data_IF_876169408102
#
_entry.id   IF_876169408102
#
_cell.length_a   1.000
_cell.length_b   1.000
_cell.length_c   1.000
_cell.angle_alpha   90.00
_cell.angle_beta   90.00
_cell.angle_gamma   90.00
#
_symmetry.space_group_name_H-M   'P 1'
#
loop_
_entity.id
_entity.type
_entity.pdbx_description
1 polymer ?
#
# COMPACT_ATOMS: atom_id res chain seq x y z
N UNK A 1 -10.23 27.18 -2.07
CA UNK A 1 -10.85 28.34 -1.52
C UNK A 1 -12.10 28.69 -2.48
N UNK A 2 -11.38 29.49 -3.88
CA UNK A 2 -12.30 30.65 -4.34
C UNK A 2 -13.32 29.60 -4.81
N UNK A 3 -13.52 28.05 -4.95
CA UNK A 3 -14.11 27.36 -5.41
C UNK A 3 -14.98 26.52 -4.65
N UNK A 4 -14.84 27.44 -3.60
CA UNK A 4 -15.47 27.05 -2.43
C UNK A 4 -15.54 25.33 -1.71
N UNK A 5 -14.43 24.86 -1.94
CA UNK A 5 -13.52 23.68 -1.27
C UNK A 5 -12.83 24.04 0.11
N UNK A 6 -12.70 23.68 1.41
CA UNK A 6 -12.22 23.88 2.41
C UNK A 6 -11.67 22.38 2.42
N UNK A 7 -11.56 21.63 2.42
CA UNK A 7 -10.62 20.53 2.70
C UNK A 7 -9.95 19.37 1.16
N UNK A 8 -8.60 19.69 1.49
CA UNK A 8 -8.31 18.97 0.40
C UNK A 8 -8.06 17.32 0.73
N UNK A 9 -8.21 16.46 -0.51
CA UNK A 9 -7.52 15.07 0.34
C UNK A 9 -6.50 14.40 -0.77
N UNK A 10 -5.44 14.09 -0.01
CA UNK A 10 -4.52 13.62 -1.33
C UNK A 10 -3.33 12.13 -0.61
N UNK A 11 -3.53 11.74 -1.73
CA UNK A 11 -3.42 9.94 -1.55
C UNK A 11 -2.48 9.33 -2.68
N UNK A 12 -1.59 8.44 -2.49
CA UNK A 12 -0.50 8.18 -3.62
C UNK A 12 -1.66 7.28 -4.66
N UNK A 13 -1.35 7.15 -6.03
CA UNK A 13 -2.20 6.99 -6.98
C UNK A 13 -2.13 5.47 -6.66
N UNK A 14 -1.15 4.96 -6.46
CA UNK A 14 -1.03 2.83 -6.46
C UNK A 14 -1.93 2.82 -5.41
N UNK A 15 -2.22 3.42 -4.34
CA UNK A 15 -3.12 3.31 -2.95
C UNK A 15 -4.84 2.91 -3.50
N UNK A 16 -5.54 1.68 -4.04
CA UNK A 16 -7.22 1.49 -4.64
C UNK A 16 -7.84 1.71 -3.20
N UNK A 17 -7.16 1.69 -2.27
CA UNK A 17 -7.77 2.18 -0.97
C UNK A 17 -8.33 3.57 -0.47
N UNK A 18 -7.71 3.94 -1.42
CA UNK A 18 -7.84 5.80 -0.96
C UNK A 18 -8.90 6.06 -1.60
N UNK A 19 -10.22 6.43 -0.76
CA UNK A 19 -11.26 7.31 -1.06
C UNK A 19 -11.78 8.22 -0.48
N UNK A 20 -12.38 9.28 -0.87
CA UNK A 20 -12.73 10.36 0.19
C UNK A 20 -14.17 9.88 1.02
N UNK A 21 -13.80 10.08 2.38
CA UNK A 21 -14.73 9.71 3.40
C UNK A 21 -15.42 10.79 4.16
N UNK A 22 -16.69 10.96 3.95
CA UNK A 22 -17.84 11.93 4.55
C UNK A 22 -17.94 11.92 6.12
N UNK A 23 -17.25 10.68 6.67
CA UNK A 23 -17.40 10.52 8.52
C UNK A 23 -15.99 11.32 8.63
N UNK A 24 -14.24 10.95 8.10
CA UNK A 24 -13.56 11.51 8.02
C UNK A 24 -13.43 13.05 7.94
N UNK A 25 -14.23 13.86 6.63
CA UNK A 25 -14.46 14.98 6.48
C UNK A 25 -15.24 16.12 7.49
N UNK A 26 -16.35 15.39 7.59
CA UNK A 26 -16.93 15.96 9.25
C UNK A 26 -16.40 16.12 9.97
N UNK A 27 -15.51 14.95 10.63
CA UNK A 27 -14.64 15.17 11.60
C UNK A 27 -13.84 15.95 11.72
N UNK A 28 -12.89 16.28 10.56
CA UNK A 28 -12.37 17.57 10.53
C UNK A 28 -12.94 18.76 10.25
N UNK A 29 -14.16 19.02 10.10
CA UNK A 29 -14.85 20.36 9.96
C UNK A 29 -15.37 20.44 11.58
N UNK A 30 -16.06 19.79 12.85
CA UNK A 30 -16.34 19.54 13.28
C UNK A 30 -15.52 19.89 14.34
N UNK A 31 -14.03 19.31 14.23
CA UNK A 31 -13.20 19.78 15.29
C UNK A 31 -12.15 20.78 14.64
N UNK A 32 -12.16 21.77 13.56
CA UNK A 32 -11.40 22.37 13.28
C UNK A 32 -9.99 21.69 12.62
N UNK A 33 -9.98 20.39 12.42
CA UNK A 33 -8.89 19.78 12.16
C UNK A 33 -7.65 20.32 10.97
N UNK A 34 -6.30 20.68 11.25
CA UNK A 34 -5.98 21.53 10.01
C UNK A 34 -5.10 20.48 9.08
N UNK A 35 -4.94 19.41 9.76
CA UNK A 35 -4.11 18.54 9.05
C UNK A 35 -4.26 16.89 9.43
N UNK A 36 -5.05 15.59 9.21
CA UNK A 36 -4.96 14.69 9.07
C UNK A 36 -4.52 13.58 8.34
N UNK A 37 -3.54 12.72 8.56
CA UNK A 37 -3.24 11.65 8.65
C UNK A 37 -3.72 10.13 9.08
N UNK A 38 -4.15 9.47 7.68
CA UNK A 38 -4.98 8.29 7.85
C UNK A 38 -3.67 7.15 8.29
N UNK A 39 -4.04 6.73 9.73
CA UNK A 39 -2.50 5.33 9.94
C UNK A 39 -3.42 4.56 9.75
N UNK A 40 -2.87 3.28 9.52
CA UNK A 40 -3.39 1.78 9.90
C UNK A 40 -2.56 0.81 10.36
N UNK A 41 -3.00 -0.38 10.58
CA UNK A 41 -2.34 -1.14 11.30
C UNK A 41 -0.93 -1.99 10.80
N UNK A 42 -0.18 -2.39 11.82
CA UNK A 42 1.36 -2.58 10.61
C UNK A 42 0.84 -4.29 10.48
N UNK A 43 1.12 -4.49 9.20
CA UNK A 43 1.73 -6.20 8.78
C UNK A 43 3.19 -6.64 8.68
N UNK A 44 3.40 -7.74 8.40
CA UNK A 44 4.92 -8.14 8.30
C UNK A 44 4.99 -7.65 7.26
N UNK A 45 4.41 -7.46 5.95
CA UNK A 45 4.72 -6.76 5.08
C UNK A 45 4.97 -5.13 5.03
N UNK A 46 4.52 -4.42 5.91
CA UNK A 46 4.53 -2.99 6.40
C UNK A 46 5.32 -2.62 7.43
N UNK A 47 6.11 -3.68 8.10
CA UNK A 47 7.27 -3.20 9.23
C UNK A 47 7.97 -2.12 9.29
N UNK A 48 8.45 -1.77 7.96
CA UNK A 48 9.27 -0.40 7.47
C UNK A 48 8.37 0.79 7.08
N UNK A 49 7.29 0.91 7.27
CA UNK A 49 6.52 2.07 6.83
C UNK A 49 6.28 2.90 7.99
N UNK A 50 6.48 4.20 7.50
CA UNK A 50 6.36 5.26 8.54
C UNK A 50 5.82 5.08 9.98
N UNK A 51 5.81 6.09 10.80
CA UNK A 51 5.07 6.13 12.23
C UNK A 51 4.69 7.72 12.49
N UNK A 52 4.04 7.65 13.33
CA UNK A 52 4.03 8.47 14.32
C UNK A 52 4.32 8.67 15.42
N UNK A 53 4.77 9.62 16.10
CA UNK A 53 5.61 9.78 17.35
C UNK A 53 4.93 11.32 17.98
N UNK A 54 5.03 11.92 19.30
CA UNK A 54 4.68 12.73 19.79
C UNK A 54 6.49 13.40 20.66
N UNK A 55 6.74 14.54 20.17
CA UNK A 55 8.09 15.11 21.01
C UNK A 55 7.65 16.66 21.35
N UNK A 56 7.69 17.15 22.44
CA UNK A 56 7.63 18.40 23.34
C UNK A 56 6.65 19.03 22.48
N UNK A 57 5.31 17.66 22.85
CA UNK A 57 3.61 18.23 22.44
C UNK A 57 2.93 18.33 20.89
N UNK A 58 4.52 18.45 19.78
CA UNK A 58 4.15 17.93 19.14
C UNK A 58 4.11 16.57 17.96
N UNK A 59 3.14 16.32 16.89
CA UNK A 59 3.00 15.35 16.40
C UNK A 59 4.21 15.09 15.12
N UNK A 60 5.22 14.24 15.13
CA UNK A 60 5.96 13.62 13.97
C UNK A 60 5.87 12.59 13.34
N UNK A 61 6.01 12.88 12.45
CA UNK A 61 6.37 11.58 11.02
C UNK A 61 7.55 11.26 11.86
N UNK A 62 8.21 10.00 11.87
CA UNK A 62 8.89 9.40 11.70
C UNK A 62 9.04 8.11 10.77
N UNK A 63 10.12 8.13 9.48
CA UNK A 63 10.29 7.72 8.58
C UNK A 63 11.62 6.56 8.68
N UNK A 64 11.25 5.50 8.13
CA UNK A 64 12.52 4.51 8.34
C UNK A 64 14.28 5.38 7.93
N UNK A 65 13.84 5.54 6.51
CA UNK A 65 15.53 6.69 6.62
C UNK A 65 15.90 7.47 7.27
N UNK A 66 15.11 7.69 8.64
CA UNK A 66 15.73 8.33 9.19
C UNK A 66 15.87 7.93 10.53
N UNK A 67 15.95 6.63 10.67
CA UNK A 67 16.47 5.55 12.15
C UNK A 67 17.61 5.12 12.01
N UNK A 68 18.37 5.38 13.03
CA UNK A 68 19.34 4.37 12.94
C UNK A 68 19.96 3.51 12.78
N UNK A 69 20.59 2.97 12.19
CA UNK A 69 20.65 1.29 11.68
C UNK A 69 20.82 0.33 12.48
N UNK A 70 21.65 1.13 13.73
CA UNK A 70 20.94 -0.21 15.18
C UNK A 70 19.73 -0.23 15.81
N UNK A 71 19.26 1.00 15.58
CA UNK A 71 17.39 0.97 16.05
C UNK A 71 16.66 0.72 14.74
N UNK A 72 17.02 0.27 14.10
CA UNK A 72 15.43 -0.18 12.84
C UNK A 72 15.06 -1.47 12.79
N UNK A 73 15.85 -2.61 13.96
CA UNK A 73 15.07 -3.43 14.32
C UNK A 73 13.71 -3.30 15.36
N UNK A 74 14.29 -2.21 16.19
CA UNK A 74 13.42 -1.54 16.94
C UNK A 74 12.10 -1.03 16.47
N UNK A 75 12.41 -0.31 15.56
CA UNK A 75 11.24 0.35 14.38
C UNK A 75 10.59 -1.04 14.19
N UNK A 76 10.68 -0.99 13.21
CA UNK A 76 10.45 -2.32 12.87
C UNK A 76 9.43 -3.40 14.15
N UNK A 77 9.20 -3.07 15.33
CA UNK A 77 9.04 -4.11 16.06
C UNK A 77 7.00 -3.78 16.22
N UNK A 78 6.50 -4.54 15.47
CA UNK A 78 5.04 -4.19 15.46
C UNK A 78 3.98 -4.30 16.73
N UNK A 79 5.14 -4.70 17.81
CA UNK A 79 4.35 -4.80 19.36
C UNK A 79 4.46 -2.94 19.70
N UNK A 80 5.45 -2.37 18.88
CA UNK A 80 6.03 -1.13 19.48
C UNK A 80 5.28 0.30 18.76
N UNK A 81 5.38 -0.18 17.26
CA UNK A 81 5.17 0.67 16.76
C UNK A 81 3.68 0.03 16.03
N UNK A 82 2.72 -0.37 16.34
CA UNK A 82 1.24 -0.56 15.64
C UNK A 82 0.92 -0.33 14.55
N UNK A 83 1.06 0.89 14.31
CA UNK A 83 0.42 2.08 13.14
C UNK A 83 1.29 2.36 12.09
N UNK A 84 1.38 2.37 11.09
CA UNK A 84 1.85 3.24 10.04
C UNK A 84 1.29 4.04 8.80
N UNK A 85 1.82 5.16 8.38
CA UNK A 85 1.34 6.14 7.57
C UNK A 85 0.82 5.30 6.33
N UNK A 86 -0.45 6.03 5.74
CA UNK A 86 -0.56 5.13 4.58
C UNK A 86 -0.59 6.53 3.40
N UNK A 87 -0.54 7.44 3.93
CA UNK A 87 0.54 8.40 2.78
C UNK A 87 -1.40 8.77 2.22
N UNK A 88 -2.43 8.45 3.06
CA UNK A 88 -4.03 9.42 2.71
C UNK A 88 -3.75 10.31 3.89
N UNK A 89 -3.43 11.50 3.34
CA UNK A 89 -3.21 12.94 4.32
C UNK A 89 -4.78 13.88 3.74
N UNK A 90 -5.64 14.60 4.68
CA UNK A 90 -6.55 15.37 4.50
C UNK A 90 -6.11 16.43 5.27
N UNK A 91 -6.31 17.57 4.53
CA UNK A 91 -5.69 19.02 4.93
C UNK A 91 -6.69 20.26 4.79
N UNK A 92 -7.21 21.28 5.61
CA UNK A 92 -7.66 21.94 6.12
C UNK A 92 -7.46 23.32 5.02
N UNK A 93 -7.79 23.67 3.87
CA UNK A 93 -7.54 24.81 3.19
C UNK A 93 -7.05 26.03 3.63
N UNK A 94 -7.74 26.42 4.64
CA UNK A 94 -7.73 27.69 5.11
C UNK A 94 -6.61 27.66 6.17
N UNK A 95 -6.32 26.81 6.97
CA UNK A 95 -5.24 26.37 7.64
C UNK A 95 -3.97 26.26 6.81
N UNK A 96 -4.12 25.42 5.71
CA UNK A 96 -3.06 26.01 5.04
C UNK A 96 -2.14 27.02 4.67
N UNK A 97 -3.73 28.16 3.61
CA UNK A 97 -3.78 29.00 3.57
C UNK A 97 -2.61 30.24 4.49
N UNK A 98 -3.37 30.29 6.50
CA UNK A 98 -2.86 30.67 6.81
C UNK A 98 -0.87 30.75 7.39
N UNK A 99 -0.71 29.15 7.06
CA UNK A 99 0.76 28.82 7.25
C UNK A 99 1.31 29.26 6.41
N UNK A 100 0.77 29.18 4.88
CA UNK A 100 1.70 29.53 3.89
C UNK A 100 2.07 31.07 3.69
N UNK A 101 0.84 31.86 4.73
CA UNK A 101 1.35 33.22 4.47
C UNK A 101 2.18 33.53 5.34
N UNK A 102 2.99 32.43 6.31
CA UNK A 102 4.00 32.87 7.49
C UNK A 102 5.27 32.77 6.84
N UNK A 103 5.35 31.97 5.38
CA UNK A 103 6.33 31.35 4.48
C UNK A 103 6.23 29.87 3.95
N UNK A 104 7.39 29.47 3.51
CA UNK A 104 6.71 27.88 2.89
C UNK A 104 6.82 27.09 4.15
N UNK A 105 6.82 25.69 3.66
CA UNK A 105 6.38 24.56 4.70
C UNK A 105 7.74 24.07 4.79
N UNK A 106 8.17 23.89 5.94
CA UNK A 106 9.67 23.39 6.24
C UNK A 106 9.25 21.71 6.02
N UNK A 107 9.54 21.12 5.00
CA UNK A 107 9.44 19.67 4.95
C UNK A 107 10.68 19.17 5.36
N UNK A 108 10.67 17.80 5.95
CA UNK A 108 11.95 16.46 5.81
C UNK A 108 12.33 16.47 4.53
N UNK A 109 13.58 16.42 4.61
CA UNK A 109 14.25 16.17 3.55
C UNK A 109 15.08 14.63 3.53
N UNK A 110 14.63 13.31 2.71
CA UNK A 110 14.82 12.58 3.07
C UNK A 110 15.84 12.09 1.75
N UNK A 111 17.45 11.44 2.23
CA UNK A 111 18.23 10.98 1.39
C UNK A 111 18.65 9.75 1.44
N UNK A 112 18.15 9.61 0.12
CA UNK A 112 18.09 7.94 -0.44
C UNK A 112 19.34 7.29 -1.36
N UNK A 113 20.33 6.85 -0.99
CA UNK A 113 21.39 6.43 -1.63
C UNK A 113 21.51 5.01 -2.14
N UNK A 114 21.49 5.43 -3.48
CA UNK A 114 21.33 4.06 -4.60
C UNK A 114 22.04 4.10 -5.56
N UNK A 115 22.41 2.79 -6.13
CA UNK A 115 23.20 2.67 -7.28
C UNK A 115 22.41 2.63 -8.45
N UNK A 116 22.31 3.38 -9.88
CA UNK A 116 21.77 3.72 -11.02
C UNK A 116 22.85 3.02 -12.09
N UNK A 117 22.60 1.44 -12.61
CA UNK A 117 23.89 0.54 -12.65
C UNK A 117 24.81 0.73 -11.67
N UNK A 118 26.11 1.00 -12.29
CA UNK A 118 27.07 0.71 -11.46
C UNK A 118 27.46 2.08 -10.77
N UNK A 119 26.86 3.32 -11.18
CA UNK A 119 26.75 4.55 -10.82
C UNK A 119 26.11 5.13 -9.57
N UNK A 120 26.98 5.03 -8.53
CA UNK A 120 26.66 5.65 -7.21
C UNK A 120 25.32 6.83 -7.24
N UNK A 121 24.25 7.09 -7.13
CA UNK A 121 23.29 8.05 -6.66
C UNK A 121 22.69 8.62 -5.75
N UNK A 122 22.32 9.77 -5.41
CA UNK A 122 21.70 10.10 -4.31
C UNK A 122 20.16 10.69 -4.58
N UNK A 123 19.19 10.29 -4.60
CA UNK A 123 17.94 11.02 -4.76
C UNK A 123 17.30 11.62 -3.46
N UNK A 124 17.40 12.94 -3.43
CA UNK A 124 16.95 13.52 -2.56
C UNK A 124 15.30 13.97 -2.55
N UNK A 125 14.44 13.64 -1.75
CA UNK A 125 12.85 13.49 -1.84
C UNK A 125 12.51 14.12 -0.57
N UNK A 126 11.53 15.13 -0.58
CA UNK A 126 10.63 15.41 0.68
C UNK A 126 9.11 14.89 0.76
N UNK A 127 8.79 14.15 2.11
CA UNK A 127 7.70 13.82 2.48
C UNK A 127 6.49 14.55 2.60
N UNK A 128 5.85 14.23 1.47
CA UNK A 128 4.57 15.20 2.02
C UNK A 128 4.12 15.25 3.56
N UNK A 129 3.89 14.04 4.10
CA UNK A 129 3.85 13.42 5.27
C UNK A 129 4.12 14.40 6.50
N UNK A 130 5.63 14.85 6.34
CA UNK A 130 6.34 15.34 7.58
C UNK A 130 5.31 16.82 7.28
N UNK A 131 4.97 17.57 6.24
CA UNK A 131 3.99 18.41 6.56
C UNK A 131 2.94 18.86 7.78
N UNK A 132 2.44 17.52 8.30
CA UNK A 132 1.37 17.30 9.25
C UNK A 132 2.76 18.26 10.83
N UNK A 133 3.81 18.39 10.86
CA UNK A 133 4.75 19.16 11.73
C UNK A 133 4.14 20.16 11.95
N UNK A 134 4.39 20.96 10.71
CA UNK A 134 4.15 22.34 10.39
C UNK A 134 2.34 22.97 10.91
N UNK A 135 1.65 22.14 11.45
CA UNK A 135 0.33 22.52 11.64
C UNK A 135 0.05 21.68 12.99
N UNK A 136 -0.04 22.61 14.29
CA UNK A 136 -0.50 22.87 15.40
C UNK A 136 -1.90 22.17 15.29
N UNK A 137 -1.82 21.29 16.08
CA UNK A 137 -3.32 20.19 16.49
C UNK A 137 -3.47 19.33 15.64
N UNK A 138 -2.49 18.88 14.27
CA UNK A 138 -2.65 17.84 13.52
C UNK A 138 -2.65 16.81 14.15
N UNK A 139 -3.70 16.06 13.55
CA UNK A 139 -4.32 14.19 14.41
C UNK A 139 -3.15 13.38 13.28
N UNK A 140 -3.59 12.11 13.91
CA UNK A 140 -3.24 11.21 13.14
C UNK A 140 -4.52 9.72 13.72
N UNK A 141 -4.98 9.96 12.65
CA UNK A 141 -6.17 8.67 12.61
C UNK A 141 -6.08 7.24 12.16
N UNK A 142 -6.59 6.37 13.00
CA UNK A 142 -6.33 5.08 12.62
C UNK A 142 -7.80 4.82 11.66
N UNK A 143 -7.12 4.09 10.58
CA UNK A 143 -8.37 3.53 9.62
C UNK A 143 -8.11 2.31 9.75
N UNK A 144 -9.26 1.64 9.10
CA UNK A 144 -9.37 0.35 8.42
C UNK A 144 -8.00 -0.05 7.23
N UNK A 145 -7.78 -1.20 7.39
CA UNK A 145 -6.75 -1.63 6.87
C UNK A 145 -7.48 -1.76 4.89
N UNK A 146 -8.36 -1.99 4.89
CA UNK A 146 -9.30 -1.27 3.82
C UNK A 146 -8.67 -0.25 2.85
N UNK A 147 -8.30 0.81 3.85
CA UNK A 147 -7.76 1.99 2.97
C UNK A 147 -6.52 2.08 2.63
N UNK A 148 -5.69 0.81 2.58
CA UNK A 148 -4.58 0.68 2.23
C UNK A 148 -4.29 -0.13 1.47
N UNK A 149 -4.71 0.00 0.28
CA UNK A 149 -4.55 -1.68 -1.02
C UNK A 149 -3.65 -0.72 -2.06
N UNK A 150 -2.32 -0.63 -2.19
CA UNK A 150 -1.05 -0.51 -3.07
C UNK A 150 -1.13 -1.58 -4.15
N UNK A 151 -0.84 -1.20 -5.42
CA UNK A 151 -0.42 -1.86 -6.42
C UNK A 151 1.02 -1.30 -6.73
N UNK A 152 1.89 -2.06 -6.15
CA UNK A 152 2.87 -1.73 -6.53
C UNK A 152 3.86 -2.80 -7.51
N UNK A 153 3.15 -4.00 -7.83
CA UNK A 153 3.57 -4.95 -8.35
C UNK A 153 2.31 -6.29 -8.74
N UNK A 154 2.96 -7.08 -9.92
CA UNK A 154 1.58 -7.59 -10.60
C UNK A 154 1.55 -8.41 -9.55
N UNK A 155 1.95 -8.99 -8.56
CA UNK A 155 1.52 -9.55 -7.29
C UNK A 155 0.23 -8.93 -6.25
N UNK A 156 0.30 -7.90 -6.29
CA UNK A 156 -0.55 -6.91 -5.75
C UNK A 156 -1.48 -6.97 -6.86
N UNK A 157 -1.59 -6.62 -8.00
CA UNK A 157 -2.72 -6.51 -9.20
C UNK A 157 -3.70 -7.85 -9.02
N UNK A 158 -2.68 -9.15 -8.90
CA UNK A 158 -3.52 -10.26 -8.64
C UNK A 158 -4.57 -10.45 -7.80
N UNK A 159 -4.39 -10.16 -6.14
CA UNK A 159 -4.85 -10.15 -4.92
C UNK A 159 -6.03 -9.29 -5.46
N UNK A 160 -6.00 -8.10 -6.32
CA UNK A 160 -7.19 -6.98 -6.34
C UNK A 160 -8.01 -7.57 -7.47
N UNK A 161 -7.86 -8.18 -8.10
CA UNK A 161 -8.32 -7.96 -9.10
C UNK A 161 -9.39 -10.08 -9.01
N UNK A 162 -8.74 -10.40 -8.07
CA UNK A 162 -9.47 -12.22 -7.51
C UNK A 162 -10.66 -11.64 -6.99
N UNK A 163 -11.59 -12.99 -6.34
CA UNK A 163 -12.57 -13.03 -5.67
C UNK A 163 -12.18 -12.80 -4.50
N UNK A 164 -10.80 -12.89 -4.14
CA UNK A 164 -10.40 -12.04 -2.53
C UNK A 164 -10.86 -10.73 -2.24
N UNK A 165 -11.56 -9.90 -3.47
CA UNK A 165 -12.03 -8.50 -3.41
C UNK A 165 -13.33 -8.98 -4.25
N UNK A 166 -14.29 -7.52 -3.67
CA UNK A 166 -15.84 -6.80 -4.11
C UNK A 166 -15.43 -5.22 -4.30
N UNK A 167 -15.95 -5.04 -5.21
CA UNK A 167 -16.64 -3.43 -5.60
C UNK A 167 -17.38 -3.74 -4.90
N UNK A 168 -17.65 -2.61 -3.79
CA UNK A 168 -18.85 -2.14 -3.72
C UNK A 168 -18.81 -0.80 -3.03
N UNK A 169 -19.86 -0.03 -3.82
CA UNK A 169 -20.19 1.51 -3.69
C UNK A 169 -18.52 2.33 -4.02
N UNK A 170 -17.97 1.65 -4.88
CA UNK A 170 -16.71 2.38 -5.23
C UNK A 170 -15.38 2.06 -4.00
N UNK A 171 -16.02 1.59 -3.41
CA UNK A 171 -14.99 0.45 -2.17
C UNK A 171 -14.52 -0.58 -2.70
N UNK A 172 -13.68 -0.92 -2.79
CA UNK A 172 -12.67 -2.15 -2.88
C UNK A 172 -13.09 -2.64 -1.24
N UNK A 173 -13.19 -4.00 -1.38
CA UNK A 173 -13.78 -5.05 0.17
C UNK A 173 -13.43 -6.38 0.07
N UNK A 174 -12.45 -6.22 1.29
CA UNK A 174 -12.37 -7.92 1.24
C UNK A 174 -13.32 -8.89 1.42
N UNK A 175 -13.19 -9.87 1.12
CA UNK A 175 -14.47 -11.50 1.07
C UNK A 175 -13.91 -11.49 2.47
N UNK A 176 -15.48 -11.48 2.92
CA UNK A 176 -15.81 -11.94 4.71
C UNK A 176 -15.16 -13.56 4.74
N UNK A 177 -14.53 -14.32 3.60
CA UNK A 177 -14.38 -15.89 3.63
C UNK A 177 -12.91 -15.64 4.14
N UNK A 178 -12.52 -14.72 3.94
CA UNK A 178 -10.93 -14.44 4.24
C UNK A 178 -10.66 -14.01 5.60
N UNK A 179 -9.40 -14.14 6.17
CA UNK A 179 -9.74 -13.32 7.27
C UNK A 179 -7.93 -12.87 7.11
N UNK A 180 -7.16 -13.32 6.56
CA UNK A 180 -5.54 -13.29 5.66
C UNK A 180 -5.48 -13.16 4.19
N UNK A 181 -4.97 -12.37 3.99
CA UNK A 181 -4.65 -12.64 2.37
C UNK A 181 -3.77 -13.73 1.81
N UNK A 182 -3.53 -14.50 0.94
CA UNK A 182 -2.41 -14.89 0.47
C UNK A 182 -1.22 -14.52 0.34
N UNK A 183 -0.33 -15.32 0.65
CA UNK A 183 0.73 -14.75 -0.01
C UNK A 183 0.95 -15.34 -1.38
N UNK A 184 1.27 -13.59 -2.29
CA UNK A 184 1.89 -14.09 -3.64
C UNK A 184 3.01 -13.58 -4.39
N UNK A 185 3.75 -14.75 -4.42
CA UNK A 185 4.78 -13.91 -5.46
C UNK A 185 4.69 -14.50 -6.66
N UNK A 186 4.69 -13.65 -7.98
CA UNK A 186 5.40 -13.68 -9.38
C UNK A 186 6.39 -13.25 -9.36
N UNK A 187 6.94 -14.60 -10.65
CA UNK A 187 8.46 -14.66 -11.40
C UNK A 187 8.69 -13.28 -11.85
N UNK A 188 10.08 -12.95 -12.26
CA UNK A 188 9.97 -11.44 -13.21
C UNK A 188 9.46 -12.07 -14.66
N UNK A 189 8.86 -12.82 -14.85
CA UNK A 189 8.80 -13.05 -16.62
C UNK A 189 7.43 -12.29 -16.13
N UNK A 190 6.11 -12.69 -14.96
CA UNK A 190 4.98 -11.85 -14.96
C UNK A 190 4.89 -10.67 -14.31
N UNK A 191 6.17 -9.76 -13.32
CA UNK A 191 6.12 -8.65 -13.53
C UNK A 191 6.11 -7.58 -14.37
N UNK A 192 6.20 -8.01 -15.83
CA UNK A 192 5.65 -7.48 -17.03
C UNK A 192 4.23 -7.34 -17.08
N UNK A 193 3.54 -6.29 -17.65
CA UNK A 193 2.30 -6.33 -17.26
C UNK A 193 1.44 -6.63 -18.16
N UNK A 194 2.23 -6.48 -19.80
CA UNK A 194 1.55 -7.35 -21.03
C UNK A 194 1.50 -9.27 -20.68
N UNK A 195 2.86 -9.43 -20.29
CA UNK A 195 3.12 -11.20 -19.68
C UNK A 195 1.89 -11.26 -18.64
N UNK A 196 2.39 -10.62 -17.71
CA UNK A 196 0.56 -10.84 -17.08
C UNK A 196 -1.15 -10.91 -17.52
N UNK A 197 -1.21 -10.24 -18.40
CA UNK A 197 -2.31 -10.24 -19.26
C UNK A 197 -2.83 -11.08 -19.76
N UNK A 198 -1.35 -11.28 -20.40
CA UNK A 198 -1.52 -12.47 -21.46
C UNK A 198 -1.55 -14.28 -20.89
N UNK A 199 -0.43 -14.09 -20.07
CA UNK A 199 -0.91 -15.46 -19.38
C UNK A 199 -1.87 -15.18 -17.86
N UNK A 200 -2.33 -14.64 -17.58
CA UNK A 200 -3.99 -14.85 -16.41
C UNK A 200 -5.37 -13.71 -16.74
N UNK A 201 -5.45 -14.09 -18.39
CA UNK A 201 -6.69 -13.45 -19.03
C UNK A 201 -7.25 -13.82 -18.01
N UNK A 202 -8.14 -14.51 -17.64
CA UNK A 202 -8.93 -14.75 -16.75
C UNK A 202 -8.22 -15.55 -15.15
N UNK A 203 -8.80 -14.02 -14.20
CA UNK A 203 -7.72 -14.18 -13.02
C UNK A 203 -8.78 -15.92 -12.13
N UNK A 204 -7.74 -16.72 -12.17
CA UNK A 204 -8.19 -17.52 -10.94
C UNK A 204 -9.04 -17.33 -9.68
N UNK A 205 -9.92 -18.15 -9.47
CA UNK A 205 -10.29 -18.59 -7.99
C UNK A 205 -8.95 -18.81 -6.85
N UNK A 206 -9.19 -17.73 -5.98
CA UNK A 206 -7.74 -17.77 -4.66
C UNK A 206 -8.41 -17.99 -3.44
N UNK A 207 -10.16 -17.82 -3.52
CA UNK A 207 -10.77 -17.95 -2.34
C UNK A 207 -10.24 -18.82 -1.41
N UNK A 208 -9.63 -19.79 -1.39
CA UNK A 208 -8.84 -20.85 -0.70
C UNK A 208 -7.60 -21.07 -0.59
N UNK A 209 -7.23 -20.17 -1.20
CA UNK A 209 -5.52 -20.44 -1.88
C UNK A 209 -4.77 -19.47 -0.14
N UNK A 210 -3.50 -20.24 0.17
CA UNK A 210 -2.79 -19.94 0.93
C UNK A 210 -1.47 -19.01 0.92
N UNK A 211 -0.86 -19.92 -0.31
CA UNK A 211 0.47 -19.19 -1.07
C UNK A 211 0.31 -19.48 -2.44
N UNK A 212 0.80 -18.78 -2.84
CA UNK A 212 1.04 -19.26 -4.88
C UNK A 212 2.23 -18.40 -5.06
N UNK A 213 2.92 -19.57 -5.90
CA UNK A 213 5.01 -18.96 -6.46
C UNK A 213 4.38 -19.32 -7.84
N UNK A 214 4.70 -18.11 -8.46
CA UNK A 214 4.95 -18.70 -10.32
C UNK A 214 6.31 -18.47 -10.62
N UNK A 215 7.21 -19.02 -11.34
CA UNK A 215 8.70 -18.89 -12.10
C UNK A 215 8.35 -19.26 -13.03
N UNK A 216 8.90 -17.79 -14.05
CA UNK A 216 9.34 -18.39 -15.74
C UNK A 216 7.48 -18.39 -16.06
N UNK A 217 7.37 -18.88 -17.50
CA UNK A 217 6.44 -18.62 -18.13
C UNK A 217 5.07 -19.66 -17.62
N UNK A 218 4.29 -19.04 -17.23
CA UNK A 218 3.26 -19.69 -17.07
C UNK A 218 1.49 -19.37 -17.55
N UNK A 219 0.89 -20.20 -18.40
CA UNK A 219 -0.34 -19.81 -18.96
C UNK A 219 -1.64 -20.19 -18.25
N UNK A 220 -2.89 -19.39 -18.32
CA UNK A 220 -3.73 -20.15 -17.99
C UNK A 220 -4.56 -20.25 -19.10
N UNK A 221 -5.61 -21.71 -19.70
CA UNK A 221 -6.20 -21.23 -21.16
C UNK A 221 -7.51 -20.58 -20.30
N UNK A 222 -8.11 -20.57 -19.16
CA UNK A 222 -9.46 -20.45 -18.64
C UNK A 222 -9.85 -20.18 -17.34
N UNK A 223 -10.86 -20.62 -16.65
CA UNK A 223 -10.84 -20.62 -15.50
C UNK A 223 -10.07 -21.64 -14.58
N UNK A 224 -9.57 -21.12 -13.33
CA UNK A 224 -8.86 -22.02 -12.44
C UNK A 224 -9.05 -21.85 -11.31
N UNK A 225 -9.10 -22.90 -10.13
CA UNK A 225 -8.95 -22.72 -8.77
C UNK A 225 -7.83 -23.16 -8.34
N UNK A 226 -6.89 -22.33 -7.45
CA UNK A 226 -5.53 -22.64 -6.52
C UNK A 226 -6.26 -22.86 -5.52
N UNK A 227 -5.98 -23.61 -4.55
CA UNK A 227 -5.90 -23.65 -2.98
C UNK A 227 -4.59 -24.24 -2.37
N UNK A 228 -4.86 -24.06 -1.40
CA UNK A 228 -3.65 -24.36 0.14
C UNK A 228 -2.50 -23.34 -0.80
N UNK A 229 -1.23 -24.54 -0.99
CA UNK A 229 -0.04 -23.67 -1.39
C UNK A 229 0.21 -24.41 -2.65
N UNK A 230 0.45 -23.70 -3.46
CA UNK A 230 0.53 -23.86 -4.85
C UNK A 230 2.13 -23.25 -5.69
N UNK A 231 2.62 -24.08 -5.97
CA UNK A 231 3.89 -23.39 -6.94
C UNK A 231 3.92 -23.60 -8.73
N UNK A 232 3.59 -23.10 -9.02
CA UNK A 232 4.00 -23.29 -10.45
C UNK A 232 4.84 -22.74 -11.56
N UNK A 233 5.97 -23.65 -11.96
CA UNK A 233 7.25 -23.39 -12.25
C UNK A 233 7.57 -23.68 -14.39
N UNK A 234 7.69 -22.53 -14.51
CA UNK A 234 7.37 -22.10 -16.63
C UNK A 234 8.95 -22.12 -16.91
N UNK A 235 10.09 -22.25 -16.03
CA UNK A 235 11.46 -21.90 -16.08
C UNK A 235 12.16 -22.60 -17.27
N UNK A 236 11.98 -23.76 -17.46
CA UNK A 236 12.71 -24.66 -18.50
C UNK A 236 11.29 -24.76 -19.72
N UNK A 237 10.16 -24.58 -19.55
CA UNK A 237 9.08 -24.93 -20.62
C UNK A 237 7.57 -24.23 -20.10
N UNK A 238 7.27 -23.69 -21.18
CA UNK A 238 5.87 -22.84 -20.43
C UNK A 238 5.39 -23.79 -20.12
N UNK A 239 4.59 -23.93 -19.00
CA UNK A 239 3.59 -24.47 -18.08
C UNK A 239 2.12 -23.93 -18.65
N UNK A 240 1.51 -24.82 -19.22
CA UNK A 240 -0.14 -24.38 -19.66
C UNK A 240 -0.59 -25.19 -18.59
N UNK A 241 -1.79 -24.70 -18.10
CA UNK A 241 -2.77 -24.95 -17.37
C UNK A 241 -4.10 -24.66 -18.16
N UNK A 242 -4.68 -26.07 -18.62
CA UNK A 242 -6.28 -26.00 -19.10
C UNK A 242 -7.42 -25.52 -18.23
N UNK A 243 -8.24 -24.95 -18.91
CA UNK A 243 -9.76 -24.29 -18.43
C UNK A 243 -10.00 -25.49 -17.37
N UNK A 244 -10.68 -24.75 -16.80
CA UNK A 244 -11.43 -25.79 -15.57
C UNK A 244 -9.84 -26.33 -14.46
N UNK A 245 -8.65 -26.30 -14.59
CA UNK A 245 -7.89 -26.47 -13.80
C UNK A 245 -8.03 -26.33 -12.46
N UNK A 246 -7.85 -27.18 -11.05
CA UNK A 246 -7.98 -27.58 -9.99
C UNK A 246 -7.24 -27.69 -9.44
N UNK A 247 -5.85 -26.88 -8.70
CA UNK A 247 -4.81 -27.17 -8.19
C UNK A 247 -4.57 -26.93 -6.70
N UNK A 248 -4.28 -28.12 -6.22
CA UNK A 248 -4.56 -28.14 -4.35
C UNK A 248 -3.02 -28.61 -3.87
N UNK A 249 -2.21 -27.75 -3.15
CA UNK A 249 -1.16 -28.08 -2.32
C UNK A 249 -0.07 -28.70 -3.44
N UNK A 250 0.05 -28.27 -4.70
CA UNK A 250 1.07 -28.85 -5.50
C UNK A 250 2.32 -28.45 -6.19
N UNK A 251 3.27 -28.84 -6.70
CA UNK A 251 4.34 -27.97 -7.08
C UNK A 251 4.21 -28.51 -9.01
N UNK A 252 3.67 -28.11 -9.89
CA UNK A 252 3.62 -28.49 -11.06
C UNK A 252 5.03 -27.44 -12.21
N UNK A 253 4.87 -28.46 -13.02
CA UNK A 253 6.64 -28.17 -13.52
C UNK A 253 6.11 -28.36 -15.26
N UNK A 254 6.34 -27.23 -15.94
CA UNK A 254 6.06 -27.31 -17.89
C UNK A 254 7.51 -28.00 -18.55
#
# INVERSE_FOLDING_TARGET
LDAGREILFISNADNLGATVDPVILNYMDEFNIPFLMEMTAKTPADVKGGTLYQQDGKLKLLEIARVPDDKVDEFCDQKKFKVFNTNNIWINLVALKDRLSQGPLELTVLVNRKNVGETPAVQLETAIGSALECFEGAVGLTVSRDRFLPVKKTDDLLLLRSNLFTLNKGQLKMSPQKKHLPKIELGEFLQNIENFQNSLPIIPDLINLEELKIDGEVRFEGTASLKGKVHLNGLKKPLILPSGAVITDESLQG
#
